data_IF_312173460162
#
_entry.id   IF_312173460162
#
_cell.length_a   1.000
_cell.length_b   1.000
_cell.length_c   1.000
_cell.angle_alpha   90.00
_cell.angle_beta   90.00
_cell.angle_gamma   90.00
#
_symmetry.space_group_name_H-M   'P 1'
#
loop_
_entity.id
_entity.type
_entity.pdbx_description
1 polymer ?
#
# COMPACT_ATOMS: atom_id res chain seq x y z
N UNK A 1 7.05 9.02 4.44
CA UNK A 1 7.86 7.50 4.16
C UNK A 1 7.04 6.29 3.80
N UNK A 2 6.04 6.35 4.38
CA UNK A 2 5.14 5.20 3.69
C UNK A 2 4.27 5.44 2.36
N UNK A 3 4.00 6.07 2.01
CA UNK A 3 3.56 7.08 0.41
C UNK A 3 5.01 6.55 -0.65
N UNK A 4 6.51 7.50 0.16
CA UNK A 4 7.39 7.23 -0.90
C UNK A 4 7.83 6.07 -0.91
N UNK A 5 7.45 4.71 -0.40
CA UNK A 5 7.57 3.13 -0.10
C UNK A 5 7.74 2.91 -1.50
N UNK A 6 6.72 3.08 -2.31
CA UNK A 6 5.85 2.70 -3.37
C UNK A 6 6.66 3.26 -4.90
N UNK A 7 6.54 2.79 -5.67
CA UNK A 7 6.37 3.48 -6.94
C UNK A 7 4.82 4.65 -7.34
N UNK A 8 4.38 5.54 -7.55
CA UNK A 8 3.42 6.21 -8.10
C UNK A 8 3.11 6.00 -9.72
N UNK A 9 2.09 6.13 -10.90
CA UNK A 9 1.03 5.24 -9.93
C UNK A 9 1.00 3.36 -9.69
N UNK A 10 0.55 3.01 -9.19
CA UNK A 10 0.43 1.93 -8.97
C UNK A 10 -0.11 1.39 -10.17
N UNK A 11 -0.46 -0.24 -10.47
CA UNK A 11 -0.96 -1.02 -11.38
C UNK A 11 -2.08 -1.67 -10.70
N UNK A 12 -3.06 -1.42 -11.57
CA UNK A 12 -4.15 -2.28 -11.36
C UNK A 12 -4.26 -3.16 -12.43
N UNK A 13 -4.06 -5.04 -12.16
CA UNK A 13 -4.29 -6.04 -12.96
C UNK A 13 -5.50 -6.79 -13.15
N UNK A 14 -5.74 -6.47 -14.72
CA UNK A 14 -7.59 -7.10 -14.65
C UNK A 14 -6.98 -8.40 -15.56
N UNK A 15 -7.24 -9.45 -15.13
CA UNK A 15 -7.53 -10.71 -15.98
C UNK A 15 -8.78 -11.50 -15.38
N UNK A 16 -8.99 -12.05 -16.10
CA UNK A 16 -10.74 -13.20 -16.47
C UNK A 16 -11.23 -12.56 -15.19
N UNK A 17 -11.86 -11.29 -15.21
CA UNK A 17 -13.08 -10.73 -14.06
C UNK A 17 -12.40 -10.45 -12.87
N UNK A 18 -10.91 -10.97 -12.44
CA UNK A 18 -10.30 -10.82 -11.41
C UNK A 18 -9.14 -9.89 -11.13
N UNK A 19 -9.01 -8.48 -10.31
CA UNK A 19 -8.53 -7.37 -9.94
C UNK A 19 -7.58 -7.79 -9.10
N UNK A 20 -6.25 -7.05 -9.60
CA UNK A 20 -5.39 -7.03 -8.37
C UNK A 20 -4.31 -5.78 -8.58
N UNK A 21 -4.09 -5.70 -7.42
CA UNK A 21 -3.73 -4.13 -7.61
C UNK A 21 -1.97 -4.44 -6.86
N UNK A 22 -1.48 -3.98 -7.86
CA UNK A 22 0.48 -3.99 -7.66
C UNK A 22 1.10 -2.99 -7.24
N UNK A 23 2.03 -3.17 -6.09
CA UNK A 23 2.61 -1.88 -5.46
C UNK A 23 4.00 -2.58 -5.71
N UNK A 24 4.82 -1.54 -6.47
CA UNK A 24 5.65 -2.27 -6.60
C UNK A 24 7.13 -1.43 -5.24
N UNK A 25 7.82 -2.05 -4.50
CA UNK A 25 8.43 -1.34 -3.03
C UNK A 25 9.68 -0.53 -3.56
N UNK A 26 10.30 1.02 -3.43
CA UNK A 26 11.38 1.27 -3.37
C UNK A 26 12.12 1.45 -2.17
N UNK A 27 13.42 1.63 -2.64
CA UNK A 27 13.94 2.00 -1.15
C UNK A 27 14.19 3.75 -0.62
N UNK A 28 13.76 3.67 0.43
CA UNK A 28 13.14 4.89 1.01
C UNK A 28 14.91 5.32 2.25
N UNK A 29 15.25 6.22 1.69
CA UNK A 29 15.79 7.16 2.07
C UNK A 29 15.74 8.39 3.25
N UNK A 30 15.80 8.01 4.90
CA UNK A 30 15.11 9.21 5.49
C UNK A 30 16.08 9.28 6.97
N UNK A 31 15.89 10.20 7.76
CA UNK A 31 16.78 10.07 9.18
C UNK A 31 15.52 9.73 10.33
N UNK A 32 16.24 8.80 10.74
CA UNK A 32 15.75 8.03 12.28
C UNK A 32 15.30 9.38 13.11
N UNK A 33 14.19 9.73 13.35
CA UNK A 33 13.55 10.28 14.46
C UNK A 33 14.34 10.28 15.95
N UNK A 34 14.67 9.23 15.79
CA UNK A 34 15.53 8.93 17.45
C UNK A 34 16.47 9.71 17.60
N UNK A 35 17.41 9.01 16.64
CA UNK A 35 18.69 9.20 16.97
C UNK A 35 19.66 10.17 15.34
N UNK A 36 18.76 10.80 14.59
CA UNK A 36 19.17 11.54 13.41
C UNK A 36 19.91 10.90 12.56
N UNK A 37 19.97 9.36 12.45
CA UNK A 37 21.40 8.56 11.63
C UNK A 37 19.91 8.39 10.34
N UNK A 38 20.90 8.44 9.59
CA UNK A 38 20.71 7.82 7.41
C UNK A 38 20.13 6.29 7.68
N UNK A 39 19.01 6.36 7.35
CA UNK A 39 18.00 5.04 7.22
C UNK A 39 18.18 4.56 5.95
N UNK A 40 18.34 3.62 5.40
CA UNK A 40 17.82 3.15 4.12
C UNK A 40 17.05 1.68 4.38
N UNK A 41 16.21 2.11 4.03
CA UNK A 41 14.95 0.97 4.11
C UNK A 41 14.09 0.36 2.52
N UNK A 42 13.17 -0.28 2.84
CA UNK A 42 12.41 -0.61 1.99
C UNK A 42 11.26 -1.56 2.91
N UNK A 43 10.11 -1.48 2.05
CA UNK A 43 9.12 -1.84 2.57
C UNK A 43 9.08 -3.59 2.37
N UNK A 44 8.92 -4.48 3.70
CA UNK A 44 9.06 -5.62 3.92
C UNK A 44 7.79 -6.60 3.53
N UNK A 45 7.04 -6.16 4.58
CA UNK A 45 5.84 -7.00 4.53
C UNK A 45 4.48 -5.47 4.58
N UNK A 46 3.30 -6.12 3.99
CA UNK A 46 2.37 -5.53 4.04
C UNK A 46 1.42 -6.17 4.14
N UNK A 47 -0.06 -5.79 5.21
CA UNK A 47 -1.46 -6.41 5.66
C UNK A 47 -2.47 -5.26 4.95
N UNK A 48 -3.21 -5.80 4.15
CA UNK A 48 -4.77 -5.31 4.35
C UNK A 48 -5.89 -5.89 5.21
N UNK A 49 -6.86 -4.87 5.01
CA UNK A 49 -7.40 -5.23 6.35
C UNK A 49 -8.95 -6.28 5.32
N UNK A 50 -9.40 -7.75 5.36
CA UNK A 50 -10.13 -8.29 4.73
C UNK A 50 -11.19 -7.97 5.76
N UNK A 51 -12.45 -7.95 5.56
CA UNK A 51 -13.24 -8.80 6.39
C UNK A 51 -13.42 -8.43 7.80
N UNK A 52 -12.66 -7.01 8.35
CA UNK A 52 -12.42 -7.20 9.79
C UNK A 52 -10.98 -7.55 9.99
N UNK A 53 -10.02 -8.22 9.60
CA UNK A 53 -9.10 -9.36 9.91
C UNK A 53 -7.91 -9.04 8.73
N UNK A 54 -7.09 -8.40 9.21
CA UNK A 54 -5.54 -8.14 8.62
C UNK A 54 -4.91 -9.16 7.84
N UNK A 55 -4.96 -9.45 6.48
CA UNK A 55 -4.28 -10.44 5.57
C UNK A 55 -2.67 -10.06 5.43
N UNK A 56 -1.69 -10.83 5.06
CA UNK A 56 -0.71 -10.22 4.57
C UNK A 56 -0.89 -10.69 3.22
N UNK A 57 0.10 -9.02 2.71
CA UNK A 57 0.18 -9.34 0.73
C UNK A 57 0.88 -9.84 0.17
N UNK A 58 0.73 -10.34 -0.72
CA UNK A 58 1.59 -11.61 -1.44
C UNK A 58 2.73 -10.73 -2.02
N UNK A 59 4.35 -10.93 -1.71
CA UNK A 59 5.33 -10.39 -1.66
C UNK A 59 6.04 -11.38 -3.98
N UNK A 60 6.08 -10.57 -4.44
CA UNK A 60 6.62 -11.04 -5.62
C UNK A 60 7.93 -10.46 -5.85
N UNK A 61 8.91 -10.87 -5.42
CA UNK A 61 9.81 -9.96 -5.52
C UNK A 61 10.39 -8.42 -5.00
N UNK A 62 10.14 -7.18 -5.37
CA UNK A 62 9.85 -5.87 -4.98
C UNK A 62 8.30 -5.49 -5.32
N UNK A 63 7.44 -6.61 -5.57
CA UNK A 63 5.62 -6.35 -5.80
C UNK A 63 4.97 -6.81 -4.98
N UNK A 64 4.31 -6.13 -3.90
CA UNK A 64 3.14 -6.39 -3.36
C UNK A 64 2.06 -6.73 -3.58
N UNK A 65 1.04 -7.23 -3.29
CA UNK A 65 0.33 -7.53 -4.32
C UNK A 65 -1.20 -7.90 -3.31
N UNK A 66 -2.25 -7.62 -3.80
CA UNK A 66 -3.58 -7.94 -2.78
C UNK A 66 -4.46 -7.24 -3.76
N UNK A 67 -6.07 -7.84 -3.74
CA UNK A 67 -6.99 -8.01 -4.29
C UNK A 67 -8.04 -6.82 -4.50
N UNK A 68 -8.32 -6.66 -5.15
CA UNK A 68 -9.51 -5.33 -5.78
C UNK A 68 -10.89 -5.52 -5.05
N UNK A 69 -11.51 -6.83 -4.77
CA UNK A 69 -12.36 -7.16 -3.74
C UNK A 69 -12.27 -6.54 -2.64
N UNK A 70 -11.24 -6.50 -1.67
CA UNK A 70 -11.00 -5.56 -0.54
C UNK A 70 -11.03 -4.42 -0.70
N UNK A 71 -10.99 -3.80 -1.27
CA UNK A 71 -11.34 -1.99 -1.55
C UNK A 71 -12.89 -1.85 -1.48
N UNK A 72 -13.00 -1.02 -0.56
CA UNK A 72 -14.34 -0.25 -0.47
C UNK A 72 -14.44 0.68 -1.84
N UNK A 73 -15.12 0.77 -2.88
CA UNK A 73 -15.52 2.04 -3.35
C UNK A 73 -16.61 2.78 -3.42
N UNK A 74 -16.59 4.40 -3.50
CA UNK A 74 -17.58 5.29 -3.43
C UNK A 74 -17.03 6.16 -4.27
N UNK A 75 -18.70 5.91 -5.07
CA UNK A 75 -18.69 7.07 -6.01
C UNK A 75 -18.69 8.40 -5.45
N UNK A 76 -17.86 9.39 -6.02
CA UNK A 76 -17.47 11.15 -5.88
C UNK A 76 -18.90 12.04 -6.54
N UNK A 77 -18.80 11.39 -7.53
CA UNK A 77 -19.53 12.23 -8.54
C UNK A 77 -20.60 11.65 -9.74
N UNK A 78 -21.98 11.74 -9.65
CA UNK A 78 -22.97 11.17 -10.43
C UNK A 78 -22.94 11.66 -11.79
N UNK A 79 -23.17 10.80 -12.99
CA UNK A 79 -23.27 11.08 -13.71
C UNK A 79 -22.13 11.13 -15.05
N UNK A 80 -22.11 11.82 -16.31
CA UNK A 80 -20.72 11.61 -17.42
C UNK A 80 -19.52 11.92 -16.47
N UNK A 81 -18.28 11.45 -16.08
CA UNK A 81 -17.33 11.40 -15.56
C UNK A 81 -17.23 11.18 -14.41
N UNK A 82 -17.71 10.29 -13.61
CA UNK A 82 -17.77 9.55 -12.50
C UNK A 82 -16.34 9.25 -12.15
N UNK A 83 -15.81 9.84 -10.46
CA UNK A 83 -14.63 9.27 -10.05
C UNK A 83 -14.72 8.03 -9.03
N UNK A 84 -14.29 7.30 -8.87
CA UNK A 84 -14.53 6.20 -8.53
C UNK A 84 -13.34 6.36 -7.28
N UNK A 85 -13.52 6.52 -5.91
CA UNK A 85 -12.77 6.50 -4.71
C UNK A 85 -12.91 5.07 -4.39
N UNK A 86 -11.30 4.39 -4.04
CA UNK A 86 -11.33 3.01 -3.94
C UNK A 86 -10.90 3.37 -2.31
N UNK A 87 -10.82 2.65 -1.71
CA UNK A 87 -9.70 2.78 -0.03
C UNK A 87 -9.64 1.70 0.26
N UNK A 88 -8.80 0.87 1.25
CA UNK A 88 -8.25 -0.15 2.22
C UNK A 88 -7.57 0.72 3.04
N UNK A 89 -7.81 0.12 4.46
CA UNK A 89 -6.92 -0.16 5.84
C UNK A 89 -5.47 -1.00 5.09
N UNK A 90 -4.32 -0.58 5.22
CA UNK A 90 -3.32 -1.23 5.51
C UNK A 90 -2.42 -1.03 6.63
N UNK A 91 -1.37 -2.27 6.55
CA UNK A 91 0.03 -1.89 8.01
C UNK A 91 1.04 -2.30 7.14
N UNK A 92 1.84 -1.72 7.20
CA UNK A 92 3.27 -1.82 6.61
C UNK A 92 4.67 -1.92 7.81
N UNK A 93 5.34 -2.83 7.42
CA UNK A 93 6.10 -3.13 8.15
C UNK A 93 7.84 -2.53 7.15
N UNK A 94 8.91 -2.04 7.60
CA UNK A 94 10.24 -1.75 7.00
C UNK A 94 11.21 -2.33 7.30
N UNK A 95 12.11 -2.53 6.33
CA UNK A 95 13.33 -3.09 6.93
C UNK A 95 14.25 -2.32 7.73
N UNK A 96 14.01 -1.27 8.26
CA UNK A 96 15.18 -0.91 9.02
C UNK A 96 14.43 -0.52 10.91
N UNK A 97 14.32 -2.15 10.49
CA UNK A 97 13.77 -2.28 11.99
C UNK A 97 12.64 -1.42 12.63
N UNK A 98 11.56 -2.05 13.90
CA UNK A 98 10.58 -1.10 14.35
C UNK A 98 10.98 -0.39 15.56
N UNK A 99 12.23 -0.16 16.29
CA UNK A 99 12.35 0.97 16.61
C UNK A 99 12.81 2.12 15.97
N UNK A 100 12.96 2.27 14.36
CA UNK A 100 13.56 3.20 13.74
C UNK A 100 12.16 3.72 12.82
N UNK A 101 10.99 2.60 12.45
CA UNK A 101 9.87 2.45 11.52
C UNK A 101 8.90 1.32 12.11
N UNK A 102 8.40 1.75 13.56
CA UNK A 102 7.39 0.59 13.74
C UNK A 102 6.43 0.59 12.33
N UNK A 103 5.58 -0.90 13.03
CA UNK A 103 4.35 -1.21 12.13
C UNK A 103 3.70 0.07 11.85
N UNK A 104 3.11 0.23 10.49
CA UNK A 104 2.46 1.71 10.43
C UNK A 104 0.81 1.30 10.02
N UNK A 105 -0.40 1.73 10.81
CA UNK A 105 -1.09 1.75 9.47
C UNK A 105 -1.60 3.16 8.81
N UNK A 106 -1.82 2.99 7.51
CA UNK A 106 -2.57 3.97 6.84
C UNK A 106 -3.21 3.03 5.52
N UNK A 107 -3.93 4.55 4.93
CA UNK A 107 -5.38 4.12 4.37
C UNK A 107 -4.42 4.06 2.84
N UNK A 108 -4.67 2.75 1.84
CA UNK A 108 -4.64 2.57 0.46
C UNK A 108 -5.82 3.34 -0.54
N UNK A 109 -5.63 4.24 -1.26
CA UNK A 109 -6.65 4.94 -2.11
C UNK A 109 -6.07 4.99 -3.64
N UNK A 110 -7.03 4.57 -4.28
CA UNK A 110 -7.24 4.35 -5.73
C UNK A 110 -8.34 5.53 -5.83
N UNK A 111 -7.72 6.75 -7.30
CA UNK A 111 -9.07 6.98 -8.24
C UNK A 111 -8.65 6.57 -9.31
N UNK A 112 -10.11 5.87 -9.96
CA UNK A 112 -10.56 5.65 -11.25
C UNK A 112 -11.62 6.39 -12.22
#
# INVERSE_FOLDING_TARGET
MGNEGFEHPCVLHVKDGVGIIQLRALDIRAHSALNGMKMCGKVKNMKYLDHGIFRNAELNGDVLQFPVSVISFVNLVSGVGQILHGSVCVKMECSVGPIHMPESMAIFTILI
#
